data_IF_139757475731
#
_entry.id   IF_139757475731
#
_cell.length_a   1.000
_cell.length_b   1.000
_cell.length_c   1.000
_cell.angle_alpha   90.00
_cell.angle_beta   90.00
_cell.angle_gamma   90.00
#
_symmetry.space_group_name_H-M   'P 1'
#
loop_
_entity.id
_entity.type
_entity.pdbx_description
1 polymer ?
#
# COMPACT_ATOMS: atom_id res chain seq x y z
N UNK A 1 6.54 -4.25 18.91
CA UNK A 1 5.58 -3.85 20.79
C UNK A 1 4.28 -5.00 19.97
N UNK A 2 3.45 -5.13 21.44
CA UNK A 2 2.42 -5.37 21.30
C UNK A 2 1.42 -4.48 21.54
N UNK A 3 0.16 -4.34 20.65
CA UNK A 3 -0.86 -3.12 21.35
C UNK A 3 -1.82 -3.50 22.26
N UNK A 4 -2.55 -2.76 22.60
CA UNK A 4 -3.88 -3.06 23.63
C UNK A 4 -4.91 -4.55 23.60
N UNK A 5 -4.45 -4.65 21.88
CA UNK A 5 -5.82 -5.82 21.80
C UNK A 5 -4.41 -6.72 21.51
N UNK A 6 -3.41 -7.10 21.98
CA UNK A 6 -2.50 -8.61 21.59
C UNK A 6 -1.98 -8.28 20.52
N UNK A 7 -1.99 -7.69 19.16
CA UNK A 7 -1.39 -7.27 17.96
C UNK A 7 -0.14 -7.46 18.16
N UNK A 8 0.88 -8.11 17.45
CA UNK A 8 2.17 -7.88 16.66
C UNK A 8 2.39 -6.39 15.97
N UNK A 9 2.41 -5.52 16.35
CA UNK A 9 2.95 -4.15 15.27
C UNK A 9 4.15 -4.41 14.86
N UNK A 10 4.20 -3.94 13.81
CA UNK A 10 6.26 -4.77 13.49
C UNK A 10 5.84 -4.06 11.54
N UNK A 11 4.88 -3.67 11.06
CA UNK A 11 4.83 -3.38 9.50
C UNK A 11 4.69 -1.29 9.53
N UNK A 12 5.41 -0.42 9.20
CA UNK A 12 5.30 0.90 9.28
C UNK A 12 5.55 0.63 7.65
N UNK A 13 3.70 1.98 7.50
CA UNK A 13 3.58 2.12 6.03
C UNK A 13 3.83 4.04 6.18
N UNK A 14 5.04 4.32 5.26
CA UNK A 14 5.44 5.21 4.80
C UNK A 14 5.33 6.49 3.77
N UNK A 15 4.29 7.66 4.00
CA UNK A 15 3.69 8.13 3.15
C UNK A 15 5.21 9.47 3.25
N UNK A 16 5.77 9.08 1.71
CA UNK A 16 7.06 10.22 1.09
C UNK A 16 6.44 10.99 0.81
N UNK A 17 5.66 11.66 0.33
CA UNK A 17 4.56 12.42 -0.24
C UNK A 17 3.34 12.20 -0.52
N UNK A 18 2.92 13.82 -0.30
CA UNK A 18 1.38 13.49 -0.78
C UNK A 18 1.21 13.75 -2.46
N UNK A 19 2.22 14.17 -3.43
CA UNK A 19 2.13 14.33 -4.85
C UNK A 19 1.86 13.44 -5.23
N UNK A 20 1.33 13.23 -6.60
CA UNK A 20 1.40 12.15 -7.40
C UNK A 20 1.21 12.71 -8.64
N UNK A 21 1.46 12.05 -9.86
CA UNK A 21 1.93 12.32 -11.50
C UNK A 21 0.63 12.20 -12.08
N UNK A 22 -0.67 11.07 -11.04
CA UNK A 22 -2.06 10.77 -11.69
C UNK A 22 -2.79 11.52 -10.61
N UNK A 23 -4.35 11.64 -11.15
CA UNK A 23 -5.47 12.24 -10.83
C UNK A 23 -6.65 11.32 -11.00
N UNK A 24 -6.42 9.83 -10.65
CA UNK A 24 -7.29 8.79 -9.96
C UNK A 24 -8.24 8.98 -9.50
N UNK A 25 -10.13 8.85 -10.42
CA UNK A 25 -10.84 9.78 -9.90
C UNK A 25 -11.82 9.45 -8.71
N UNK A 26 -11.20 8.25 -8.45
CA UNK A 26 -11.27 7.58 -6.37
C UNK A 26 -10.36 8.06 -5.50
N UNK A 27 -9.73 8.88 -6.31
CA UNK A 27 -8.15 9.10 -5.11
C UNK A 27 -8.10 10.05 -4.03
N UNK A 28 -8.72 11.33 -5.31
CA UNK A 28 -8.52 12.73 -5.05
C UNK A 28 -7.04 13.18 -4.45
N UNK A 29 -6.07 12.72 -5.24
CA UNK A 29 -4.90 13.33 -5.45
C UNK A 29 -4.11 14.64 -6.11
N UNK A 30 -3.73 15.39 -5.41
CA UNK A 30 -3.48 17.09 -6.04
C UNK A 30 -1.98 16.86 -6.57
N UNK A 31 -1.34 17.20 -7.71
CA UNK A 31 -0.08 17.77 -7.73
C UNK A 31 0.56 18.83 -7.04
N UNK A 32 -0.15 19.28 -5.80
CA UNK A 32 0.61 20.46 -5.25
C UNK A 32 1.62 20.11 -4.37
N UNK A 33 2.70 21.03 -4.08
CA UNK A 33 3.67 20.84 -3.65
C UNK A 33 3.49 21.32 -1.93
N UNK A 34 3.42 20.68 -1.07
CA UNK A 34 3.12 20.66 0.36
C UNK A 34 4.88 20.79 0.67
N UNK A 35 5.23 22.52 1.53
CA UNK A 35 6.26 22.53 2.18
C UNK A 35 6.67 21.63 3.34
N UNK A 36 5.91 21.27 3.84
CA UNK A 36 5.87 20.53 5.14
C UNK A 36 6.46 18.58 5.00
N UNK A 37 6.66 18.33 4.20
CA UNK A 37 6.99 16.86 3.80
C UNK A 37 8.33 16.77 4.75
N UNK A 38 8.41 15.43 5.31
CA UNK A 38 9.60 15.06 5.88
C UNK A 38 10.99 15.05 4.86
N UNK A 39 12.33 15.06 5.49
CA UNK A 39 13.52 15.05 4.89
C UNK A 39 13.36 13.44 5.14
N UNK A 40 14.39 13.51 4.44
CA UNK A 40 15.40 11.78 4.56
C UNK A 40 15.41 11.61 5.66
N UNK A 41 16.13 12.43 6.09
CA UNK A 41 16.88 12.36 7.67
C UNK A 41 16.09 12.44 9.14
N UNK A 42 15.13 12.84 8.49
CA UNK A 42 13.70 13.02 9.64
C UNK A 42 12.76 11.80 9.23
N UNK A 43 12.75 11.27 8.24
CA UNK A 43 12.23 10.02 8.05
C UNK A 43 12.42 8.39 8.66
N UNK A 44 14.35 8.99 8.42
CA UNK A 44 15.28 7.93 8.92
C UNK A 44 14.99 7.76 10.25
N UNK A 45 15.06 8.90 11.51
CA UNK A 45 15.74 9.40 12.60
C UNK A 45 14.02 8.88 13.19
N UNK A 46 12.80 8.97 12.28
CA UNK A 46 11.61 8.68 13.26
C UNK A 46 11.67 7.11 12.78
N UNK A 47 12.01 6.33 11.84
CA UNK A 47 11.68 4.88 11.65
C UNK A 47 12.70 4.07 12.55
N UNK A 48 13.81 4.81 12.55
CA UNK A 48 14.89 4.06 13.71
C UNK A 48 14.09 4.15 14.89
N UNK A 49 13.69 5.03 15.35
CA UNK A 49 12.94 5.10 16.24
C UNK A 49 11.74 3.73 16.88
N UNK A 50 11.37 3.92 15.53
CA UNK A 50 9.90 3.02 15.38
C UNK A 50 10.93 1.27 15.23
N UNK A 51 11.98 1.23 14.87
CA UNK A 51 12.41 0.17 14.83
C UNK A 51 12.76 -0.62 16.17
N UNK A 52 13.33 0.39 17.08
CA UNK A 52 13.30 0.00 18.67
C UNK A 52 11.88 -0.83 19.44
N UNK A 53 10.74 -0.14 18.68
CA UNK A 53 9.90 -1.16 19.38
C UNK A 53 9.02 -2.37 18.16
N UNK A 54 10.10 -2.52 17.14
CA UNK A 54 10.15 -3.73 16.62
C UNK A 54 9.72 -3.36 15.42
N UNK A 55 9.31 -2.55 14.79
CA UNK A 55 9.23 -2.48 13.47
C UNK A 55 10.28 -2.98 12.80
N UNK A 56 9.87 -4.25 11.80
CA UNK A 56 11.09 -5.12 10.95
C UNK A 56 10.28 -4.51 9.53
N UNK A 57 9.28 -4.12 8.78
CA UNK A 57 8.88 -3.88 7.74
C UNK A 57 8.91 -2.54 7.41
N UNK A 58 9.25 -1.91 6.36
CA UNK A 58 9.12 -0.32 6.09
C UNK A 58 8.33 -0.42 4.40
N UNK A 59 7.14 0.12 4.17
CA UNK A 59 6.59 0.39 3.02
C UNK A 59 6.60 1.65 2.67
N UNK A 60 7.08 2.11 2.10
CA UNK A 60 7.73 3.40 0.87
C UNK A 60 6.13 3.70 0.46
N UNK A 61 5.55 4.88 0.00
CA UNK A 61 4.36 4.81 -0.27
C UNK A 61 3.77 6.50 -0.38
N UNK A 62 2.95 7.06 -0.79
CA UNK A 62 2.65 8.27 -0.93
C UNK A 62 1.42 8.77 -1.63
N UNK A 63 1.15 9.91 -2.15
CA UNK A 63 0.47 9.96 -3.67
C UNK A 63 1.38 9.09 -4.31
N UNK A 64 2.70 8.85 -4.86
CA UNK A 64 3.57 8.70 -6.61
C UNK A 64 4.80 8.58 -5.71
N UNK A 65 5.11 7.89 -5.20
CA UNK A 65 6.70 7.91 -4.04
C UNK A 65 8.29 8.19 -4.98
N UNK A 66 7.89 8.00 -6.49
CA UNK A 66 8.69 8.22 -7.35
C UNK A 66 8.75 9.08 -7.88
N UNK A 67 8.22 10.00 -7.59
CA UNK A 67 8.17 11.90 -7.94
C UNK A 67 8.96 12.42 -6.95
N UNK A 68 9.37 11.86 -5.50
CA UNK A 68 10.22 12.06 -5.30
C UNK A 68 12.13 11.82 -5.16
N UNK A 69 12.85 12.77 -5.81
CA UNK A 69 13.83 12.56 -5.81
C UNK A 69 15.07 11.81 -5.54
N UNK A 70 15.08 11.89 -3.95
CA UNK A 70 15.63 11.33 -2.99
C UNK A 70 15.05 9.58 -2.85
N UNK A 71 14.52 9.54 -3.14
CA UNK A 71 13.25 8.36 -3.05
C UNK A 71 14.75 7.29 -2.76
N UNK A 72 15.30 6.75 -3.41
CA UNK A 72 16.68 5.79 -3.96
C UNK A 72 17.26 5.89 -2.27
N UNK A 73 17.54 7.31 -1.57
CA UNK A 73 18.37 7.53 -0.63
C UNK A 73 17.27 7.27 0.68
N UNK A 74 16.07 7.41 0.80
CA UNK A 74 15.34 7.24 1.58
C UNK A 74 15.32 6.03 1.52
N UNK A 75 15.45 5.37 0.87
CA UNK A 75 15.47 3.27 0.64
C UNK A 75 16.31 2.99 0.83
N UNK A 76 17.55 3.45 1.21
CA UNK A 76 19.18 2.98 1.54
C UNK A 76 19.12 2.95 2.67
N UNK A 77 18.85 4.70 3.20
CA UNK A 77 18.88 4.85 4.63
C UNK A 77 17.94 4.25 5.28
N UNK A 78 17.40 3.45 5.18
CA UNK A 78 16.03 2.52 5.95
C UNK A 78 16.39 1.06 5.95
N UNK A 79 16.88 0.76 4.54
CA UNK A 79 17.42 -0.37 4.71
C UNK A 79 19.15 -1.26 5.84
N UNK A 80 19.62 0.29 5.84
CA UNK A 80 20.70 0.73 6.74
C UNK A 80 20.73 0.56 8.19
N UNK A 81 18.46 0.72 8.77
CA UNK A 81 18.64 0.65 9.87
C UNK A 81 18.62 -0.82 10.94
N UNK A 82 19.17 -0.66 11.49
CA UNK A 82 19.10 -2.57 12.40
C UNK A 82 17.52 -2.60 12.61
N UNK A 83 17.46 -3.86 12.62
CA UNK A 83 16.13 -4.62 12.82
C UNK A 83 15.23 -4.48 11.74
N UNK A 84 15.37 -3.17 10.58
CA UNK A 84 14.77 -3.45 9.69
C UNK A 84 15.17 -4.14 8.54
N UNK A 85 14.33 -4.98 8.59
CA UNK A 85 14.67 -6.45 7.42
C UNK A 85 14.18 -6.48 6.05
N UNK A 86 12.81 -5.71 6.07
CA UNK A 86 12.71 -5.42 4.53
C UNK A 86 11.88 -3.98 4.23
N UNK A 87 12.72 -3.11 3.06
CA UNK A 87 12.22 -2.20 2.47
C UNK A 87 11.14 -2.23 1.59
N UNK A 88 9.98 -1.98 1.10
CA UNK A 88 9.41 -2.59 -0.06
C UNK A 88 8.47 -0.89 -0.83
N UNK A 89 8.42 -0.84 -1.74
CA UNK A 89 7.54 0.12 -2.73
C UNK A 89 6.16 0.01 -2.74
N UNK A 90 5.08 0.96 -2.93
CA UNK A 90 4.01 1.05 -3.65
C UNK A 90 4.13 1.91 -4.63
N UNK A 91 3.53 1.90 -5.91
CA UNK A 91 3.72 3.13 -6.56
C UNK A 91 2.90 2.60 -7.64
N UNK A 92 2.50 3.94 -8.64
CA UNK A 92 1.34 3.41 -9.96
C UNK A 92 2.19 3.35 -11.09
N UNK A 93 3.51 2.99 -11.23
CA UNK A 93 4.12 2.02 -12.42
C UNK A 93 5.16 3.51 -13.11
N UNK A 94 4.10 4.41 -13.54
CA UNK A 94 4.76 4.83 -14.72
C UNK A 94 5.79 5.05 -14.50
N UNK A 95 6.66 5.73 -13.63
CA UNK A 95 8.43 6.10 -13.35
C UNK A 95 9.17 4.76 -13.52
N UNK A 96 8.32 3.69 -12.90
CA UNK A 96 8.92 2.50 -11.98
C UNK A 96 10.40 1.81 -13.38
N UNK A 97 10.55 2.07 -14.80
CA UNK A 97 11.49 2.03 -15.94
C UNK A 97 12.57 2.34 -14.98
N UNK A 98 12.87 3.88 -15.26
CA UNK A 98 13.60 4.66 -15.00
C UNK A 98 14.30 4.09 -13.19
N UNK A 99 13.31 3.67 -12.45
CA UNK A 99 13.77 3.85 -10.79
C UNK A 99 14.04 1.91 -10.55
N UNK A 100 13.63 0.99 -11.23
CA UNK A 100 13.73 -0.35 -11.06
C UNK A 100 15.32 -0.26 -10.66
N UNK A 101 16.06 -0.63 -10.92
CA UNK A 101 17.38 -1.00 -10.97
C UNK A 101 18.03 0.14 -9.64
N UNK A 102 18.02 1.33 -9.29
CA UNK A 102 18.56 2.49 -8.42
C UNK A 102 17.58 1.67 -6.95
N UNK A 103 16.35 1.31 -7.01
CA UNK A 103 15.47 1.05 -5.95
C UNK A 103 16.00 -0.12 -5.73
N UNK A 104 16.24 -0.72 -6.36
CA UNK A 104 17.19 -2.34 -6.24
C UNK A 104 18.31 -2.74 -5.25
N UNK A 105 18.79 -1.51 -6.01
CA UNK A 105 20.58 -1.10 -5.85
C UNK A 105 20.53 -0.32 -4.20
N UNK A 106 19.44 0.03 -3.72
CA UNK A 106 19.52 1.33 -2.04
C UNK A 106 18.34 -0.36 -1.33
N UNK A 107 18.26 -1.26 -1.80
CA UNK A 107 17.64 -2.22 -1.03
C UNK A 107 16.04 -2.72 -0.77
N UNK A 108 15.76 -1.67 -1.90
CA UNK A 108 14.34 -2.08 -1.92
C UNK A 108 14.29 -3.58 -2.09
N UNK A 109 12.84 -4.27 -1.32
CA UNK A 109 13.09 -6.09 -1.52
C UNK A 109 11.21 -6.76 -2.06
N UNK A 110 10.74 -5.70 -2.83
CA UNK A 110 9.50 -5.90 -3.18
C UNK A 110 8.76 -4.41 -3.52
N UNK A 111 7.67 -4.58 -4.74
CA UNK A 111 7.16 -3.81 -5.65
C UNK A 111 5.88 -4.20 -5.36
N UNK A 112 4.56 -3.25 -5.13
CA UNK A 112 3.56 -3.38 -5.30
C UNK A 112 3.36 -1.82 -6.14
N UNK A 113 2.87 -2.28 -7.32
CA UNK A 113 2.05 -1.67 -8.23
C UNK A 113 0.51 -1.52 -8.65
N UNK A 114 0.14 -0.46 -8.36
CA UNK A 114 -1.39 -0.15 -8.56
C UNK A 114 -1.33 0.13 -9.88
N UNK A 115 -2.84 -0.63 -10.43
CA UNK A 115 -3.01 -1.29 -12.10
C UNK A 115 -4.98 -1.60 -11.95
N UNK A 116 -5.55 -0.96 -12.06
CA UNK A 116 -7.29 -0.98 -12.06
C UNK A 116 -7.42 -1.83 -13.14
N UNK A 117 -6.77 -1.22 -14.08
CA UNK A 117 -7.16 -2.15 -15.86
C UNK A 117 -5.74 -2.51 -16.64
N UNK A 118 -6.19 -3.35 -17.48
CA UNK A 118 -5.42 -3.51 -18.94
C UNK A 118 -5.88 -2.44 -20.19
N UNK A 119 -7.20 -2.02 -19.97
CA UNK A 119 -7.00 -1.39 -20.98
C UNK A 119 -7.14 0.09 -21.61
N UNK A 120 -6.32 0.78 -22.19
CA UNK A 120 -5.69 1.94 -22.53
C UNK A 120 -6.60 2.70 -22.40
N UNK A 121 -7.66 2.70 -23.06
CA UNK A 121 -8.92 4.08 -22.43
C UNK A 121 -9.38 4.02 -21.39
N UNK A 122 -9.84 2.95 -20.92
CA UNK A 122 -10.04 3.18 -19.42
C UNK A 122 -8.80 3.27 -18.48
N UNK A 123 -7.96 3.18 -18.38
CA UNK A 123 -6.42 3.70 -17.73
C UNK A 123 -6.95 5.11 -17.62
N UNK A 124 -6.78 5.33 -19.16
CA UNK A 124 -6.89 7.11 -19.08
C UNK A 124 -8.20 7.55 -18.35
N UNK A 125 -9.31 7.03 -18.54
CA UNK A 125 -10.59 7.90 -17.75
C UNK A 125 -10.24 7.38 -16.28
N UNK A 126 -9.68 6.40 -15.64
CA UNK A 126 -9.47 6.17 -14.07
C UNK A 126 -8.69 7.25 -13.82
N UNK A 127 -7.41 7.50 -14.63
CA UNK A 127 -6.25 7.75 -13.95
C UNK A 127 -5.81 9.09 -14.23
N UNK A 128 -6.89 10.01 -15.50
CA UNK A 128 -6.66 11.24 -16.42
C UNK A 128 -4.90 11.15 -17.08
N UNK A 129 -4.81 9.88 -17.15
CA UNK A 129 -3.17 10.01 -18.50
C UNK A 129 -3.55 9.06 -19.16
N UNK A 130 -2.80 9.04 -20.17
CA UNK A 130 -2.29 8.26 -21.50
C UNK A 130 -0.73 7.33 -21.41
N UNK A 131 -0.90 6.68 -19.84
CA UNK A 131 0.49 6.29 -20.12
C UNK A 131 0.36 4.54 -19.61
N UNK A 132 -0.19 3.90 -19.78
CA UNK A 132 -0.41 2.49 -19.09
C UNK A 132 0.39 1.78 -19.73
N UNK A 133 1.51 2.20 -20.80
CA UNK A 133 2.22 1.70 -21.62
C UNK A 133 3.59 1.90 -20.70
N UNK A 134 3.93 2.91 -20.37
CA UNK A 134 4.82 3.25 -19.01
C UNK A 134 5.22 1.79 -18.03
N UNK A 135 3.65 1.21 -17.52
CA UNK A 135 3.62 0.84 -16.33
C UNK A 135 4.16 -0.53 -16.75
N UNK A 136 3.73 -1.33 -17.93
CA UNK A 136 4.47 -2.46 -18.52
C UNK A 136 6.05 -2.38 -18.31
N UNK A 137 6.57 -1.29 -19.19
CA UNK A 137 7.64 -1.09 -19.29
C UNK A 137 8.38 -1.32 -17.71
N UNK A 138 7.71 -0.66 -16.61
CA UNK A 138 8.43 -0.54 -15.46
C UNK A 138 7.92 -2.26 -14.78
N UNK A 139 7.29 -2.95 -15.28
CA UNK A 139 7.20 -4.39 -15.23
C UNK A 139 8.25 -5.11 -15.24
N UNK A 140 8.31 -4.65 -16.72
CA UNK A 140 9.54 -5.41 -17.37
C UNK A 140 10.98 -5.52 -16.95
N UNK A 141 11.01 -3.93 -16.64
CA UNK A 141 12.21 -3.57 -16.11
C UNK A 141 12.36 -4.07 -14.54
N UNK A 142 11.13 -4.17 -13.87
CA UNK A 142 11.79 -4.79 -12.50
C UNK A 142 11.82 -6.14 -12.81
N UNK A 143 11.17 -7.13 -13.82
CA UNK A 143 11.60 -8.39 -13.97
C UNK A 143 13.60 -8.63 -14.54
N UNK A 144 13.63 -7.61 -15.42
CA UNK A 144 14.71 -7.92 -15.69
C UNK A 144 15.78 -7.44 -14.52
N UNK A 145 15.57 -6.69 -14.03
CA UNK A 145 16.69 -6.26 -13.06
C UNK A 145 16.75 -7.24 -11.76
N UNK A 146 15.58 -8.65 -11.42
CA UNK A 146 15.05 -9.12 -10.63
C UNK A 146 14.19 -8.39 -9.16
N UNK A 147 14.07 -7.12 -9.51
CA UNK A 147 13.47 -6.47 -8.56
C UNK A 147 11.87 -7.34 -8.14
N UNK A 148 11.89 -8.12 -7.32
CA UNK A 148 10.98 -9.07 -6.96
C UNK A 148 10.79 -9.29 -5.84
N UNK A 149 9.60 -9.62 -4.82
CA UNK A 149 8.24 -10.19 -5.86
C UNK A 149 7.60 -8.86 -6.12
N UNK A 150 7.28 -8.90 -7.27
CA UNK A 150 6.06 -8.05 -8.16
C UNK A 150 4.55 -8.17 -8.14
N UNK A 151 3.78 -7.43 -7.64
CA UNK A 151 2.80 -7.80 -7.07
C UNK A 151 1.25 -6.55 -7.47
N UNK A 152 0.16 -6.73 -8.23
CA UNK A 152 -0.31 -6.09 -9.08
C UNK A 152 -1.45 -5.73 -7.67
N UNK A 153 -1.53 -4.58 -7.45
CA UNK A 153 -3.23 -4.22 -6.70
C UNK A 153 -3.84 -3.46 -7.71
N UNK A 154 -5.36 -4.29 -7.68
CA UNK A 154 -6.38 -3.56 -8.57
C UNK A 154 -7.62 -3.27 -7.62
N UNK A 155 -8.37 -1.92 -7.34
CA UNK A 155 -9.38 -2.12 -6.90
C UNK A 155 -10.45 -2.01 -7.86
N UNK A 156 -11.32 -3.41 -7.81
CA UNK A 156 -12.42 -3.23 -8.48
C UNK A 156 -13.59 -2.81 -8.12
N UNK A 157 -14.42 -1.66 -9.11
CA UNK A 157 -15.34 -1.30 -9.10
C UNK A 157 -16.48 -1.48 -9.66
N UNK A 158 -17.68 -1.94 -9.01
CA UNK A 158 -19.08 -2.09 -10.23
C UNK A 158 -19.16 -1.38 -11.05
N UNK A 159 -19.10 -1.86 -12.43
CA UNK A 159 -19.40 -1.21 -13.29
C UNK A 159 -18.89 -0.25 -14.05
N UNK A 160 -17.87 -0.26 -13.67
CA UNK A 160 -17.11 0.86 -13.45
C UNK A 160 -15.46 0.02 -14.39
N UNK A 161 -14.75 -0.67 -13.94
CA UNK A 161 -13.43 -1.83 -14.22
C UNK A 161 -13.97 -3.01 -13.87
N UNK A 162 -14.86 -3.29 -12.85
CA UNK A 162 -14.92 -5.05 -12.60
C UNK A 162 -15.11 -6.14 -14.17
N UNK A 163 -15.45 -5.31 -15.25
CA UNK A 163 -14.95 -6.48 -16.23
C UNK A 163 -13.42 -6.83 -16.67
N UNK A 164 -12.25 -6.20 -15.72
CA UNK A 164 -11.11 -5.89 -16.06
C UNK A 164 -10.35 -7.23 -15.51
N UNK A 165 -11.18 -7.85 -14.41
CA UNK A 165 -10.59 -8.76 -13.55
C UNK A 165 -10.12 -9.96 -14.42
N UNK A 166 -10.55 -10.80 -15.53
CA UNK A 166 -9.94 -11.77 -16.13
C UNK A 166 -8.73 -11.10 -16.81
N UNK A 167 -8.53 -9.90 -17.45
CA UNK A 167 -7.58 -9.17 -18.22
C UNK A 167 -6.24 -9.08 -17.09
N UNK A 168 -6.57 -9.15 -15.86
CA UNK A 168 -6.04 -8.45 -14.93
C UNK A 168 -5.47 -10.06 -14.44
N UNK A 169 -6.32 -10.95 -14.13
CA UNK A 169 -5.90 -12.53 -14.01
C UNK A 169 -5.06 -13.05 -14.91
N UNK A 170 -5.16 -12.85 -16.13
CA UNK A 170 -4.03 -13.63 -17.03
C UNK A 170 -2.56 -12.96 -17.13
N UNK A 171 -2.66 -11.91 -16.46
CA UNK A 171 -1.03 -11.48 -15.86
C UNK A 171 -0.35 -12.11 -14.87
N UNK A 172 -1.38 -12.75 -13.87
CA UNK A 172 -0.81 -13.72 -13.13
C UNK A 172 -0.59 -15.13 -13.42
N UNK A 173 -1.51 -15.96 -14.45
CA UNK A 173 -0.99 -17.06 -15.09
C UNK A 173 0.14 -16.89 -16.35
N UNK A 174 0.36 -15.94 -17.49
CA UNK A 174 1.11 -15.32 -17.60
C UNK A 174 3.27 -15.08 -17.28
N UNK A 175 2.88 -14.31 -16.13
CA UNK A 175 4.27 -13.83 -15.34
C UNK A 175 4.04 -14.32 -13.90
N UNK A 176 5.30 -14.36 -13.24
CA UNK A 176 5.45 -14.80 -12.07
C UNK A 176 5.41 -13.42 -11.40
N UNK A 177 3.56 -12.88 -11.19
CA UNK A 177 3.36 -11.40 -10.46
C UNK A 177 2.06 -11.83 -9.65
N UNK A 178 2.14 -11.70 -8.53
CA UNK A 178 0.68 -11.89 -8.16
C UNK A 178 -0.27 -10.45 -8.39
N UNK A 179 -1.39 -10.78 -8.61
CA UNK A 179 -2.93 -10.14 -9.02
C UNK A 179 -3.34 -9.88 -7.64
N UNK A 180 -3.85 -8.49 -7.14
CA UNK A 180 -4.11 -8.55 -5.92
C UNK A 180 -5.76 -7.73 -5.95
N UNK A 181 -7.15 -8.26 -5.90
CA UNK A 181 -8.05 -7.56 -5.89
C UNK A 181 -8.49 -7.02 -4.60
N UNK A 182 -8.65 -5.84 -4.53
CA UNK A 182 -8.94 -5.07 -3.32
C UNK A 182 -9.86 -4.57 -3.23
N UNK A 183 -11.34 -4.75 -1.80
CA UNK A 183 -12.72 -4.36 -1.96
C UNK A 183 -12.51 -2.84 -1.99
N UNK A 184 -13.33 -1.93 -2.42
CA UNK A 184 -13.62 -0.72 -2.25
C UNK A 184 -13.71 -0.06 -1.20
N UNK A 185 -12.49 0.66 -0.58
CA UNK A 185 -13.21 0.92 0.72
C UNK A 185 -14.36 2.26 0.92
N UNK A 186 -15.13 2.70 1.70
CA UNK A 186 -15.98 3.86 1.52
C UNK A 186 -15.59 4.97 2.05
N UNK A 187 -14.54 5.53 1.60
CA UNK A 187 -14.26 7.01 2.17
C UNK A 187 -15.33 8.34 2.06
N UNK A 188 -16.65 8.20 1.50
CA UNK A 188 -17.10 8.92 1.55
C UNK A 188 -18.42 8.77 2.23
N UNK A 189 -19.31 9.76 2.91
CA UNK A 189 -20.69 9.09 4.09
C UNK A 189 -21.73 8.75 3.02
N UNK A 190 -21.78 8.94 1.64
CA UNK A 190 -22.80 8.78 1.22
C UNK A 190 -23.42 7.70 0.72
N UNK A 191 -23.14 6.69 1.51
CA UNK A 191 -23.76 5.31 1.30
C UNK A 191 -23.57 4.47 -0.28
N UNK A 192 -23.64 5.47 -1.02
CA UNK A 192 -23.50 4.99 -2.34
C UNK A 192 -22.46 4.01 -2.53
N UNK A 193 -21.38 4.17 -1.68
CA UNK A 193 -19.86 3.25 -2.29
C UNK A 193 -20.17 2.02 -2.27
N UNK A 194 -21.37 1.20 -1.57
CA UNK A 194 -21.64 0.47 -0.71
C UNK A 194 -22.12 -0.39 -2.10
N UNK A 195 -22.89 0.15 -3.14
CA UNK A 195 -22.95 -0.65 -4.09
C UNK A 195 -22.14 -0.66 -5.04
N UNK A 196 -21.11 -0.26 -4.82
CA UNK A 196 -19.89 -0.04 -6.26
C UNK A 196 -19.08 -1.31 -5.66
N UNK A 197 -19.15 -1.88 -4.57
CA UNK A 197 -18.13 -2.80 -3.81
C UNK A 197 -18.23 -4.20 -4.72
N UNK A 198 -16.86 -4.62 -5.07
CA UNK A 198 -17.27 -6.14 -5.13
C UNK A 198 -16.67 -6.83 -4.66
N UNK A 199 -16.97 -8.02 -3.64
CA UNK A 199 -16.49 -8.48 -2.29
C UNK A 199 -15.64 -9.70 -3.40
N UNK A 200 -15.03 -10.08 -2.47
CA UNK A 200 -14.17 -11.49 -2.41
C UNK A 200 -14.80 -12.62 -3.45
N UNK A 201 -15.84 -12.68 -2.27
CA UNK A 201 -16.74 -13.91 -2.67
C UNK A 201 -17.20 -14.33 -4.67
N UNK A 202 -17.66 -12.50 -4.82
CA UNK A 202 -18.03 -12.19 -5.90
C UNK A 202 -17.27 -13.02 -7.34
N UNK A 203 -15.80 -12.13 -7.05
CA UNK A 203 -14.53 -12.98 -7.88
C UNK A 203 -14.36 -14.11 -7.57
N UNK A 204 -14.82 -15.16 -7.14
CA UNK A 204 -14.00 -16.87 -6.39
C UNK A 204 -15.24 -17.47 -7.44
N UNK A 205 -16.94 -16.80 -7.37
CA UNK A 205 -17.90 -17.32 -8.19
C UNK A 205 -17.73 -16.86 -9.71
N UNK A 206 -17.22 -15.77 -9.90
CA UNK A 206 -17.00 -15.55 -11.42
C UNK A 206 -15.50 -16.34 -11.97
N UNK A 207 -14.49 -17.07 -11.34
CA UNK A 207 -13.50 -17.70 -11.66
C UNK A 207 -13.33 -19.39 -10.75
N UNK A 208 -14.72 -19.91 -11.24
CA UNK A 208 -14.65 -21.35 -9.96
C UNK A 208 -12.91 -21.99 -10.32
N UNK A 209 -12.40 -21.71 -11.09
CA UNK A 209 -11.12 -22.72 -11.24
C UNK A 209 -9.79 -22.16 -10.22
N UNK A 210 -10.14 -20.60 -9.45
CA UNK A 210 -9.44 -20.25 -8.10
C UNK A 210 -9.50 -21.41 -7.44
N UNK A 211 -8.21 -21.82 -7.14
CA UNK A 211 -8.46 -22.96 -5.51
C UNK A 211 -7.62 -21.94 -4.00
N UNK A 212 -8.28 -22.31 -3.22
CA UNK A 212 -7.09 -21.56 -2.08
C UNK A 212 -5.85 -22.13 -2.07
N UNK A 213 -4.83 -21.73 -1.62
CA UNK A 213 -3.42 -21.89 -1.46
C UNK A 213 -3.32 -21.78 -0.40
N UNK A 214 -2.44 -23.04 0.24
CA UNK A 214 -2.35 -23.56 1.35
C UNK A 214 -0.71 -22.32 1.90
N UNK A 215 -0.22 -21.99 0.64
CA UNK A 215 0.93 -21.17 0.90
C UNK A 215 0.65 -19.65 1.34
N UNK A 216 0.15 -19.32 2.07
CA UNK A 216 0.01 -17.81 2.27
C UNK A 216 0.69 -16.50 2.20
N UNK A 217 1.97 -17.13 1.16
CA UNK A 217 2.78 -15.81 0.71
C UNK A 217 4.52 -16.90 1.56
N UNK A 218 5.49 -16.50 0.62
CA UNK A 218 6.70 -16.89 0.68
C UNK A 218 7.50 -16.29 1.77
N UNK A 219 6.15 -14.63 2.55
CA UNK A 219 7.16 -14.14 3.38
C UNK A 219 6.62 -15.22 5.11
N UNK A 220 7.18 -15.31 5.88
CA UNK A 220 7.12 -15.92 7.30
C UNK A 220 6.30 -14.25 7.81
N UNK A 221 5.24 -13.72 7.21
CA UNK A 221 4.57 -12.59 7.94
C UNK A 221 2.77 -12.62 7.30
N UNK A 222 2.46 -13.17 8.32
CA UNK A 222 0.62 -13.27 7.57
C UNK A 222 0.22 -11.54 7.01
N UNK A 223 -0.13 -12.12 5.31
CA UNK A 223 -0.45 -11.43 4.68
C UNK A 223 -1.79 -11.16 5.10
N UNK A 224 -2.49 -9.73 4.53
CA UNK A 224 -3.88 -9.40 4.44
C UNK A 224 -4.55 -9.88 3.56
N UNK A 225 -4.00 -10.47 2.57
CA UNK A 225 -4.26 -10.78 0.99
C UNK A 225 -4.40 -12.72 1.21
N UNK A 226 -6.00 -13.05 1.05
CA UNK A 226 -5.76 -14.31 1.21
C UNK A 226 -5.66 -14.80 -0.49
N UNK A 227 -4.43 -15.60 -0.86
CA UNK A 227 -4.40 -16.65 -1.76
C UNK A 227 -4.58 -17.34 -2.70
N UNK A 228 -5.17 -17.35 -4.00
CA UNK A 228 -5.61 -18.65 -4.81
C UNK A 228 -4.67 -18.42 -5.94
N UNK A 229 -4.72 -19.99 -6.23
CA UNK A 229 -3.76 -20.26 -7.44
C UNK A 229 -5.14 -21.44 -8.43
N UNK A 230 -4.48 -21.19 -9.80
CA UNK A 230 -5.10 -22.08 -10.79
C UNK A 230 -3.80 -22.80 -11.45
N UNK A 231 -4.11 -24.17 -12.29
CA UNK A 231 -3.50 -24.86 -12.60
C UNK A 231 -2.85 -23.85 -13.92
N UNK A 232 -1.53 -24.24 -14.18
CA UNK A 232 -0.48 -23.92 -14.99
C UNK A 232 -0.95 -21.85 -14.90
N UNK A 233 -0.93 -21.12 -14.06
CA UNK A 233 -0.64 -19.95 -13.16
C UNK A 233 1.06 -20.17 -12.91
N UNK A 234 1.79 -19.27 -13.52
CA UNK A 234 2.70 -18.98 -12.96
C UNK A 234 2.84 -17.51 -11.54
N UNK A 235 2.23 -17.11 -11.29
CA UNK A 235 1.40 -16.07 -10.12
C UNK A 235 0.13 -16.51 -9.29
N UNK A 236 -0.17 -15.61 -8.28
CA UNK A 236 -1.38 -16.17 -7.57
C UNK A 236 -2.31 -15.04 -7.75
N UNK A 237 -3.66 -15.08 -7.24
CA UNK A 237 -4.46 -14.36 -7.21
C UNK A 237 -4.85 -14.11 -5.83
N UNK A 238 -4.72 -12.55 -5.17
CA UNK A 238 -5.03 -12.21 -4.10
C UNK A 238 -5.93 -11.84 -3.59
N UNK A 239 -6.74 -11.68 -2.46
CA UNK A 239 -7.93 -11.32 -2.68
C UNK A 239 -8.15 -10.43 -1.06
N UNK A 240 -8.07 -9.01 -0.97
CA UNK A 240 -8.71 -8.14 0.15
C UNK A 240 -9.66 -7.64 0.72
N UNK A 241 -10.10 -8.48 1.70
CA UNK A 241 -11.82 -8.00 2.04
C UNK A 241 -11.59 -7.26 2.95
N UNK A 242 -11.45 -5.81 3.19
CA UNK A 242 -11.21 -5.34 4.06
C UNK A 242 -13.06 -4.37 4.72
N UNK A 243 -13.48 -5.13 3.96
CA UNK A 243 -15.10 -4.56 4.75
C UNK A 243 -15.99 -5.52 4.39
N UNK A 244 -15.91 -6.53 3.41
CA UNK A 244 -16.86 -8.00 3.95
C UNK A 244 -16.27 -8.77 4.51
N UNK A 245 -15.23 -8.72 4.96
CA UNK A 245 -14.25 -10.08 5.87
C UNK A 245 -12.72 -8.98 5.95
N UNK A 246 -13.40 -8.44 7.36
CA UNK A 246 -12.56 -7.93 8.24
C UNK A 246 -11.29 -8.46 8.82
N UNK A 247 -10.02 -8.27 8.51
CA UNK A 247 -8.63 -8.58 9.12
C UNK A 247 -8.25 -7.76 10.12
N UNK A 248 -9.07 -6.98 11.07
CA UNK A 248 -8.50 -5.79 11.87
C UNK A 248 -7.74 -6.42 13.28
N UNK A 249 -8.04 -7.77 13.55
CA UNK A 249 -7.26 -8.74 14.68
C UNK A 249 -6.43 -9.38 14.37
N UNK A 250 -6.17 -8.88 13.25
CA UNK A 250 -4.49 -9.55 12.31
C UNK A 250 -3.52 -8.42 12.02
N UNK A 251 -4.21 -7.76 12.09
CA UNK A 251 -3.88 -6.31 11.33
C UNK A 251 -2.33 -5.71 12.38
N UNK A 252 -1.26 -5.52 11.57
CA UNK A 252 -0.08 -5.42 12.22
C UNK A 252 1.00 -4.19 11.42
N UNK A 253 -0.03 -3.40 11.35
CA UNK A 253 0.21 -2.15 10.92
C UNK A 253 0.09 -0.90 11.22
N UNK A 254 0.87 0.13 11.03
CA UNK A 254 0.59 1.77 11.63
C UNK A 254 1.52 2.79 10.15
N UNK A 255 0.82 3.66 10.53
CA UNK A 255 1.18 4.55 8.92
C UNK A 255 2.46 5.56 9.45
N UNK A 256 2.89 6.32 9.26
CA UNK A 256 3.12 7.94 8.71
C UNK A 256 3.05 8.67 7.98
N UNK A 257 2.46 9.58 8.32
CA UNK A 257 2.16 10.33 6.91
C UNK A 257 3.30 11.24 6.60
N UNK A 258 3.43 11.93 5.81
CA UNK A 258 4.29 12.72 4.90
C UNK A 258 4.72 13.84 5.90
N UNK A 259 3.78 14.67 6.45
CA UNK A 259 4.05 15.62 7.42
C UNK A 259 4.25 15.33 8.89
N UNK A 260 4.89 14.15 9.31
CA UNK A 260 5.11 13.27 10.14
C UNK A 260 4.21 13.03 11.30
N UNK A 261 2.77 12.99 10.59
CA UNK A 261 1.91 12.55 11.73
C UNK A 261 1.95 11.05 11.51
N UNK A 262 1.87 10.59 12.74
CA UNK A 262 1.29 9.51 12.64
C UNK A 262 -0.35 8.65 12.85
N UNK A 263 -1.21 8.10 12.00
CA UNK A 263 -2.26 7.13 11.99
C UNK A 263 -2.09 5.73 12.65
N UNK A 264 -2.57 5.19 13.42
CA UNK A 264 -2.73 3.96 14.27
C UNK A 264 -3.36 3.13 13.31
N UNK A 265 -4.61 3.53 12.74
CA UNK A 265 -5.60 2.53 11.59
C UNK A 265 -5.98 3.84 10.69
N UNK A 266 -6.35 3.19 9.44
CA UNK A 266 -6.71 3.86 7.98
C UNK A 266 -8.08 4.49 8.57
N UNK A 267 -9.04 3.62 9.14
CA UNK A 267 -10.33 3.82 9.35
C UNK A 267 -10.77 4.58 10.53
N UNK A 268 -9.69 5.50 11.32
CA UNK A 268 -9.85 6.19 12.47
C UNK A 268 -9.36 7.17 12.76
N UNK A 269 -9.81 8.67 13.06
CA UNK A 269 -9.18 9.97 12.47
C UNK A 269 -7.87 10.07 13.76
N UNK A 270 -7.97 9.43 14.76
CA UNK A 270 -6.72 9.63 15.68
C UNK A 270 -5.37 9.69 14.99
N UNK A 271 -4.83 10.85 15.15
CA UNK A 271 -3.41 10.91 14.83
C UNK A 271 -2.50 11.80 15.97
N UNK A 272 -1.16 11.53 15.92
CA UNK A 272 0.02 11.65 16.31
C UNK A 272 0.72 12.44 15.78
N UNK A 273 1.07 13.39 16.33
CA UNK A 273 2.34 14.99 15.99
C UNK A 273 3.87 14.13 16.41
N UNK A 274 4.56 13.53 15.43
CA UNK A 274 5.75 12.91 15.47
C UNK A 274 6.83 14.07 15.25
N UNK A 275 6.25 15.08 13.99
CA UNK A 275 7.02 16.03 13.62
C UNK A 275 7.34 17.38 14.94
N UNK A 276 6.69 17.51 15.82
CA UNK A 276 7.22 18.66 16.94
C UNK A 276 8.00 18.12 18.14
N UNK A 277 7.97 16.76 17.99
CA UNK A 277 8.78 16.18 19.09
C UNK A 277 9.98 15.22 18.39
N UNK A 278 10.27 15.89 17.39
CA UNK A 278 11.21 15.04 16.51
C UNK A 278 12.58 14.81 17.32
N UNK A 279 13.08 16.33 17.80
CA UNK A 279 14.54 16.66 18.36
C UNK A 279 14.44 15.75 20.15
N UNK A 280 13.31 15.55 20.75
CA UNK A 280 13.01 14.71 22.37
C UNK A 280 13.44 13.71 21.77
N UNK A 281 14.08 12.69 21.95
CA UNK A 281 13.87 11.30 21.70
C UNK A 281 13.33 10.49 22.82
N UNK A 282 13.36 11.13 24.11
CA UNK A 282 12.59 10.52 25.21
C UNK A 282 10.79 10.85 24.28
N UNK A 283 10.29 12.23 24.66
CA UNK A 283 9.17 12.30 23.90
C UNK A 283 8.58 11.95 22.72
N UNK A 284 9.44 11.25 21.61
CA UNK A 284 9.81 10.89 20.28
C UNK A 284 8.82 9.25 20.81
N UNK A 285 9.79 8.63 21.32
CA UNK A 285 9.31 7.49 22.04
C UNK A 285 8.20 7.41 22.52
N UNK A 286 8.03 8.22 23.25
CA UNK A 286 6.34 8.10 24.63
C UNK A 286 5.26 8.08 23.47
N UNK A 287 5.30 9.59 22.18
CA UNK A 287 4.26 9.08 21.42
C UNK A 287 4.42 8.36 20.71
N UNK A 288 5.37 7.60 20.03
CA UNK A 288 5.12 6.23 19.11
C UNK A 288 4.34 5.09 20.08
N UNK A 289 4.88 5.44 21.40
CA UNK A 289 4.49 4.16 22.00
C UNK A 289 2.98 4.48 21.93
N UNK A 290 2.36 5.84 22.45
CA UNK A 290 0.97 6.22 22.86
C UNK A 290 0.62 6.16 21.42
N UNK A 291 0.49 6.04 20.17
CA UNK A 291 0.52 6.04 18.81
C UNK A 291 -0.54 4.04 18.48
N UNK A 292 1.00 3.32 19.27
CA UNK A 292 0.85 2.30 18.69
C UNK A 292 -0.09 1.59 19.85
N UNK A 293 -0.25 2.10 20.66
CA UNK A 293 -1.22 1.64 21.88
C UNK A 293 -3.06 2.02 21.59
N UNK A 294 -3.30 2.95 21.03
CA UNK A 294 -4.10 3.60 20.74
C UNK A 294 -5.13 3.00 19.82
N UNK A 295 -4.02 1.78 19.31
CA UNK A 295 -4.47 1.27 17.90
C UNK A 295 -6.12 0.82 17.81
N UNK A 296 -6.98 1.11 17.37
CA UNK A 296 -8.58 0.91 17.69
C UNK A 296 -8.66 -0.81 17.48
N UNK A 297 -9.32 -1.34 18.26
CA UNK A 297 -9.34 -2.96 17.87
C UNK A 297 -10.07 -3.34 16.57
N UNK A 298 -10.97 -2.65 16.18
CA UNK A 298 -11.33 -2.69 14.60
C UNK A 298 -11.86 -1.22 13.76
N UNK A 299 -11.57 -1.28 12.09
CA UNK A 299 -12.09 0.44 11.94
C UNK A 299 -13.44 0.49 12.08
N UNK A 300 -13.90 1.60 11.47
CA UNK A 300 -15.22 2.03 11.43
C UNK A 300 -15.88 2.68 10.14
N UNK A 301 -15.28 1.77 9.09
CA UNK A 301 -16.05 2.28 7.65
C UNK A 301 -17.49 1.99 7.59
N UNK A 302 -17.96 0.95 8.25
CA UNK A 302 -19.34 0.48 7.63
C UNK A 302 -20.26 1.73 8.85
N UNK A 303 -19.64 2.48 9.79
CA UNK A 303 -20.56 3.44 10.95
C UNK A 303 -20.40 4.86 10.49
N UNK A 304 -20.32 4.65 8.80
CA UNK A 304 -20.41 6.63 8.49
C UNK A 304 -19.33 7.24 8.96
N UNK A 305 -18.28 6.89 9.48
CA UNK A 305 -16.96 7.44 9.53
C UNK A 305 -16.28 7.70 8.07
N UNK A 306 -16.47 8.20 6.97
CA UNK A 306 -15.50 8.93 6.33
C UNK A 306 -14.35 9.44 7.13
N UNK A 307 -13.00 9.18 6.25
CA UNK A 307 -12.01 9.68 6.28
C UNK A 307 -12.19 11.00 5.83
N UNK A 308 -12.11 12.44 6.67
CA UNK A 308 -12.03 13.58 6.67
C UNK A 308 -10.84 13.70 5.48
N UNK A 309 -9.85 13.02 5.30
CA UNK A 309 -8.40 12.82 4.30
C UNK A 309 -8.78 12.30 3.45
N UNK A 310 -8.63 12.35 1.86
CA UNK A 310 -8.83 11.33 0.65
C UNK A 310 -7.49 10.26 1.13
N UNK A 311 -7.56 9.18 0.28
CA UNK A 311 -6.70 8.50 0.24
C UNK A 311 -5.18 8.49 -0.19
N UNK A 312 -4.89 10.07 -1.16
CA UNK A 312 -3.39 10.74 -1.12
C UNK A 312 -2.81 11.01 0.19
N UNK A 313 -4.21 11.31 1.20
CA UNK A 313 -3.72 12.46 2.65
C UNK A 313 -2.69 11.33 3.07
N UNK A 314 -3.49 9.72 3.10
CA UNK A 314 -2.74 8.83 3.97
C UNK A 314 -1.96 7.85 3.67
N UNK A 315 -1.71 7.89 2.40
CA UNK A 315 -0.40 6.85 1.99
C UNK A 315 -1.41 5.92 1.95
N UNK A 316 -2.12 5.71 0.91
CA UNK A 316 -2.84 4.57 -0.32
C UNK A 316 -2.20 3.02 0.10
#
# INVERSE_FOLDING_TARGET
MIDSYGRKINYLRVSVTKRCNLNCTYCGASCERSDEELTAEQIEKIVRAFADFGITKVRLTGGEPLVRSDICDIAQRLRCIDGIKKVALTTNGIRLKEFAEPLKAAGVTAVNISLDTTDKEQFKEITGCDMIHKVFEGIEECERVGLSPIRLNAVLIRGQNDAQAESLINIARDRKIDVRFIELMPFSDDGENEKLVIKGEEILNRFPFLKPTMNNGTDFEKSVARYYEAENFKGRIGLITPVSEKFCSECNRIRLLSDGKVKPCLGNDEIFDLKGVLYDDNLLRETICKAIMSKPMEHRFSCGYGNSHGMNKIGG
#
